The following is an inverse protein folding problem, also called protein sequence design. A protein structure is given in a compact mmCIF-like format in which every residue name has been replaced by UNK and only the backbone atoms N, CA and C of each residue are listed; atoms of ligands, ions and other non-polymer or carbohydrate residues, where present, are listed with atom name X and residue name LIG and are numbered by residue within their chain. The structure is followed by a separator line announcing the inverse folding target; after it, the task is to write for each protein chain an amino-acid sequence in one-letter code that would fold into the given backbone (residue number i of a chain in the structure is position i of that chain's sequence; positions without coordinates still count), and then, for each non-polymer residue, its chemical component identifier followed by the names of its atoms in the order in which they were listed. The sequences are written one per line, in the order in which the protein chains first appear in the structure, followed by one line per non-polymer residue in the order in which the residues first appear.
data_IF_680748038609
#
_entry.id   IF_680748038609
#
_cell.length_a   1.000
_cell.length_b   1.000
_cell.length_c   1.000
_cell.angle_alpha   90.00
_cell.angle_beta   90.00
_cell.angle_gamma   90.00
#
_symmetry.space_group_name_H-M   'P 1'
#
loop_
_entity.id
_entity.type
_entity.pdbx_description
1 polymer ?
#
# COMPACT_ATOMS: atom_id res chain seq x y z
N UNK A 1 -24.10 -2.38 6.50
CA UNK A 1 -23.81 -2.67 4.81
C UNK A 1 -22.76 -1.78 4.75
N UNK A 2 -22.43 -0.47 4.81
CA UNK A 2 -21.35 0.13 4.61
C UNK A 2 -19.75 -0.18 5.11
N UNK A 3 -19.75 -0.83 6.16
CA UNK A 3 -18.71 -1.56 7.24
C UNK A 3 -18.52 -2.37 6.40
N UNK A 4 -18.90 -3.26 5.88
CA UNK A 4 -18.85 -4.17 4.87
C UNK A 4 -18.05 -3.99 3.39
N UNK A 5 -18.47 -2.39 3.05
CA UNK A 5 -18.01 -1.99 1.96
C UNK A 5 -16.62 -1.58 2.37
N UNK A 6 -16.20 -0.59 2.98
CA UNK A 6 -15.54 0.16 3.60
C UNK A 6 -14.01 -1.25 3.57
N UNK A 7 -14.75 -2.50 4.90
CA UNK A 7 -13.65 -3.89 4.37
C UNK A 7 -13.08 -4.08 3.39
N UNK A 8 -14.16 -4.17 2.30
CA UNK A 8 -13.84 -4.62 0.89
C UNK A 8 -12.91 -3.90 0.49
N UNK A 9 -13.56 -2.82 0.28
CA UNK A 9 -12.57 -1.72 -0.24
C UNK A 9 -11.02 -1.57 0.23
N UNK A 10 -10.28 -1.57 1.27
CA UNK A 10 -9.33 -1.43 1.75
C UNK A 10 -8.50 -3.25 1.88
N UNK A 11 -9.37 -4.04 1.59
CA UNK A 11 -8.84 -5.35 1.34
C UNK A 11 -8.23 -5.26 0.17
N UNK A 12 -8.92 -4.95 -0.91
CA UNK A 12 -8.98 -4.50 -2.86
C UNK A 12 -7.60 -3.89 -3.34
N UNK A 13 -7.39 -2.58 -2.34
CA UNK A 13 -6.26 -2.04 -2.28
C UNK A 13 -5.23 -2.48 -1.88
N UNK A 14 -4.87 -3.16 -0.53
CA UNK A 14 -3.94 -3.48 -0.27
C UNK A 14 -3.00 -4.72 -1.33
N UNK A 15 -4.30 -5.50 -1.93
CA UNK A 15 -3.92 -6.66 -2.87
C UNK A 15 -3.61 -5.95 -4.12
N UNK A 16 -3.77 -4.85 -4.33
CA UNK A 16 -3.71 -4.08 -5.65
C UNK A 16 -2.33 -3.57 -5.54
N UNK A 17 -2.24 -3.17 -4.00
CA UNK A 17 -0.68 -2.58 -3.78
C UNK A 17 0.67 -3.70 -3.63
N UNK A 18 0.10 -4.61 -3.05
CA UNK A 18 1.01 -5.47 -3.05
C UNK A 18 1.48 -6.34 -4.39
N UNK A 19 0.48 -6.54 -5.38
CA UNK A 19 0.78 -6.86 -6.54
C UNK A 19 1.77 -5.77 -7.31
N UNK A 20 1.34 -4.33 -6.90
CA UNK A 20 2.09 -3.26 -7.70
C UNK A 20 3.63 -3.49 -7.44
N UNK A 21 3.51 -3.64 -5.88
CA UNK A 21 5.21 -3.69 -5.50
C UNK A 21 5.93 -4.87 -5.74
N UNK A 22 5.22 -5.92 -6.38
CA UNK A 22 6.01 -7.13 -6.73
C UNK A 22 6.94 -6.67 -8.05
N UNK A 23 5.86 -6.03 -8.92
CA UNK A 23 6.15 -5.24 -10.19
C UNK A 23 7.60 -4.68 -10.23
N UNK A 24 7.52 -3.56 -9.13
CA UNK A 24 8.40 -2.95 -9.30
C UNK A 24 8.42 -1.33 -8.28
N UNK A 25 9.54 -0.98 -7.51
CA UNK A 25 9.70 -0.40 -6.19
C UNK A 25 8.42 0.66 -6.13
N UNK A 26 8.91 1.58 -7.71
CA UNK A 26 8.50 2.61 -8.27
C UNK A 26 6.19 2.52 -8.43
N UNK A 27 6.17 1.30 -8.78
CA UNK A 27 4.46 0.99 -9.36
C UNK A 27 3.84 0.97 -7.23
N UNK A 28 4.55 0.45 -6.59
CA UNK A 28 3.71 0.43 -5.02
C UNK A 28 3.67 1.91 -4.26
N UNK A 29 4.37 3.00 -4.87
CA UNK A 29 4.12 4.10 -4.57
C UNK A 29 2.94 5.12 -4.98
N UNK A 30 2.42 4.31 -6.13
CA UNK A 30 1.19 5.10 -6.94
C UNK A 30 -0.23 5.15 -6.19
N UNK A 31 -0.55 4.03 -5.56
CA UNK A 31 -1.37 4.23 -4.97
C UNK A 31 -1.37 4.61 -3.37
N UNK A 32 -0.48 5.04 -2.72
CA UNK A 32 -0.35 5.73 -1.51
C UNK A 32 -0.16 6.95 -2.40
N UNK A 33 0.10 7.38 -2.90
CA UNK A 33 0.03 8.62 -3.66
C UNK A 33 -1.50 9.54 -4.51
N UNK A 34 -2.31 8.17 -4.34
CA UNK A 34 -3.62 8.58 -4.89
C UNK A 34 -4.58 8.88 -3.42
N UNK A 35 -3.92 7.78 -2.47
CA UNK A 35 -4.55 8.36 -1.62
C UNK A 35 -4.41 9.49 -0.41
N UNK A 36 -3.10 9.73 -0.46
CA UNK A 36 -2.97 11.59 -0.24
C UNK A 36 -3.37 12.52 -1.04
N UNK A 37 -3.36 12.01 -2.51
CA UNK A 37 -4.22 13.62 -2.77
C UNK A 37 -5.62 13.34 -2.86
N UNK A 38 -6.29 12.51 -2.92
CA UNK A 38 -7.23 12.38 -1.96
C UNK A 38 -8.16 12.85 -1.00
N UNK A 39 -7.00 12.55 0.28
CA UNK A 39 -7.20 12.99 1.56
C UNK A 39 -6.82 14.79 1.35
N UNK A 40 -5.76 14.63 0.98
CA UNK A 40 -5.84 16.35 0.36
C UNK A 40 -7.15 17.08 -0.21
N UNK A 41 -7.24 16.20 -0.97
CA UNK A 41 -8.57 16.93 -1.58
C UNK A 41 -10.26 17.11 -1.14
N UNK A 42 -10.19 16.09 -0.43
CA UNK A 42 -11.52 15.93 0.78
C UNK A 42 -10.74 16.89 1.73
N UNK A 43 -9.52 17.20 2.70
CA UNK A 43 -9.52 18.48 3.25
C UNK A 43 -9.89 19.73 2.89
N UNK A 44 -9.13 19.99 1.97
CA UNK A 44 -9.38 21.55 1.11
C UNK A 44 -10.51 21.64 0.38
N UNK A 45 -11.48 20.49 -0.14
CA UNK A 45 -12.52 20.64 -0.94
C UNK A 45 -13.73 21.16 -0.47
N UNK A 46 -13.49 19.90 0.52
CA UNK A 46 -15.16 20.06 1.02
C UNK A 46 -15.41 20.24 2.45
N UNK A 47 -16.02 21.91 2.41
CA UNK A 47 -16.84 22.17 3.63
C UNK A 47 -15.95 22.87 5.14
N UNK A 48 -16.96 22.95 6.02
CA UNK A 48 -16.31 23.20 7.44
C UNK A 48 -15.50 22.31 8.16
N UNK A 49 -14.30 22.45 8.13
CA UNK A 49 -13.48 21.87 9.35
C UNK A 49 -13.57 21.34 10.67
N UNK A 50 -14.82 20.60 10.95
CA UNK A 50 -14.43 20.15 12.48
C UNK A 50 -13.43 18.87 12.60
N UNK A 51 -13.13 19.21 13.99
CA UNK A 51 -11.84 18.80 14.82
C UNK A 51 -11.48 16.99 14.28
N UNK A 52 -12.82 16.45 14.23
CA UNK A 52 -13.09 15.07 14.40
C UNK A 52 -12.33 14.44 13.31
N UNK A 53 -12.97 15.47 12.10
CA UNK A 53 -12.49 14.82 10.57
C UNK A 53 -11.29 15.24 10.42
N UNK A 54 -10.94 16.18 10.72
CA UNK A 54 -9.34 16.14 10.10
C UNK A 54 -8.38 15.48 11.46
N UNK A 55 -8.58 15.08 12.29
CA UNK A 55 -8.12 14.39 13.60
C UNK A 55 -8.39 12.85 12.66
N UNK A 56 -9.24 12.48 11.73
CA UNK A 56 -9.89 10.64 11.16
C UNK A 56 -9.01 11.05 9.82
N UNK A 57 -9.27 12.04 8.91
CA UNK A 57 -7.92 12.07 8.12
C UNK A 57 -6.45 12.02 8.47
N UNK A 58 -5.90 13.10 9.38
CA UNK A 58 -4.26 12.80 9.87
C UNK A 58 -4.29 11.10 9.80
N UNK A 59 -5.46 10.43 11.07
CA UNK A 59 -5.05 9.36 11.74
C UNK A 59 -4.98 8.18 10.26
N UNK A 60 -5.69 8.11 9.49
CA UNK A 60 -6.10 7.56 8.43
C UNK A 60 -4.79 7.55 7.50
N UNK A 61 -4.81 8.41 7.06
CA UNK A 61 -3.46 8.42 6.32
C UNK A 61 -2.45 8.34 6.68
N UNK A 62 -2.13 8.80 8.00
CA UNK A 62 -0.55 8.01 9.11
C UNK A 62 -0.54 6.50 9.22
N UNK A 63 -1.65 6.19 9.74
CA UNK A 63 -2.00 3.95 9.12
C UNK A 63 -1.68 3.38 7.85
N UNK A 64 -2.55 4.72 6.76
CA UNK A 64 -2.68 4.10 5.67
C UNK A 64 -0.97 4.01 4.86
N UNK A 65 -0.40 5.16 5.21
CA UNK A 65 0.95 4.84 4.68
C UNK A 65 1.67 4.09 4.89
N UNK A 66 1.73 4.24 6.45
CA UNK A 66 3.03 3.14 7.22
C UNK A 66 2.56 1.61 6.95
N UNK A 67 1.21 1.46 6.47
CA UNK A 67 0.99 -0.04 6.20
C UNK A 67 1.31 -0.31 4.75
N UNK A 68 1.38 1.10 3.74
CA UNK A 68 2.23 0.58 2.57
C UNK A 68 2.82 0.52 2.20
N UNK A 69 4.22 1.37 3.24
CA UNK A 69 5.46 1.15 3.30
C UNK A 69 6.21 0.11 3.64
N UNK A 70 5.29 -0.47 4.69
CA UNK A 70 5.85 -1.84 5.40
C UNK A 70 5.45 -2.76 4.09
N UNK A 71 4.30 -2.62 3.36
CA UNK A 71 4.08 -3.64 2.21
C UNK A 71 4.82 -3.79 0.99
N UNK A 72 5.38 -2.58 0.58
CA UNK A 72 6.08 -2.16 -0.25
C UNK A 72 7.53 -3.00 0.50
N UNK A 73 8.06 -3.20 1.43
CA UNK A 73 9.77 -3.10 2.10
C UNK A 73 9.07 -4.86 1.67
N UNK A 74 8.36 -5.69 2.00
CA UNK A 74 7.69 -6.96 2.21
C UNK A 74 7.49 -7.53 0.99
N UNK A 75 7.27 -6.96 -0.07
CA UNK A 75 6.66 -6.94 -1.65
C UNK A 75 8.40 -7.35 -2.39
N UNK A 76 9.11 -6.49 -1.86
CA UNK A 76 10.48 -6.53 -2.39
C UNK A 76 11.38 -7.09 -1.71
N UNK A 77 11.52 -7.19 -0.25
CA UNK A 77 11.83 -8.78 0.49
C UNK A 77 11.68 -10.00 -0.24
N UNK A 78 10.28 -9.99 -0.68
CA UNK A 78 9.57 -11.72 -0.85
C UNK A 78 10.35 -11.46 -2.45
N UNK A 79 10.30 -10.61 -2.94
CA UNK A 79 11.17 -10.71 -4.74
C UNK A 79 12.49 -11.21 -4.28
N UNK A 80 13.28 -10.92 -3.46
CA UNK A 80 14.37 -10.82 -3.61
C UNK A 80 14.51 -12.39 -2.65
N UNK A 81 13.95 -12.83 -2.18
CA UNK A 81 14.19 -14.28 -1.14
C UNK A 81 13.45 -15.43 -2.30
N UNK A 82 13.11 -14.97 -3.52
CA UNK A 82 12.24 -15.80 -4.61
C UNK A 82 13.29 -15.60 -5.46
N UNK A 83 14.22 -15.03 -5.89
CA UNK A 83 15.26 -14.82 -6.83
C UNK A 83 16.91 -15.77 -6.44
N UNK A 84 16.75 -15.61 -4.86
CA UNK A 84 17.54 -16.21 -3.83
C UNK A 84 17.77 -17.54 -4.38
N UNK A 85 16.45 -18.50 -3.67
CA UNK A 85 16.16 -19.98 -4.26
C UNK A 85 16.39 -19.93 -5.34
N UNK A 86 15.49 -19.25 -6.58
CA UNK A 86 15.92 -19.42 -7.83
C UNK A 86 17.26 -20.10 -7.99
N UNK A 87 18.39 -18.89 -7.41
CA UNK A 87 19.76 -18.80 -8.05
C UNK A 87 20.48 -19.89 -7.54
N UNK A 88 19.88 -20.26 -6.34
CA UNK A 88 20.39 -21.93 -5.44
C UNK A 88 20.00 -22.47 -6.27
N UNK A 89 18.81 -22.98 -6.84
CA UNK A 89 18.43 -23.76 -7.43
C UNK A 89 19.37 -24.19 -8.71
N UNK A 90 19.67 -23.03 -9.55
CA UNK A 90 20.01 -23.33 -10.44
C UNK A 90 21.93 -23.86 -10.26
N UNK A 91 22.45 -23.22 -9.48
CA UNK A 91 23.37 -23.72 -8.52
C UNK A 91 23.39 -25.26 -8.35
N UNK A 92 22.84 -25.79 -7.96
CA UNK A 92 22.43 -27.36 -7.61
C UNK A 92 22.52 -28.19 -8.92
N UNK A 93 21.73 -27.58 -9.81
CA UNK A 93 21.54 -28.01 -11.15
C UNK A 93 22.61 -28.28 -12.17
N UNK A 94 23.61 -27.38 -11.77
CA UNK A 94 24.69 -27.78 -12.57
C UNK A 94 26.28 -28.20 -12.28
N UNK A 95 25.55 -29.03 -10.78
CA UNK A 95 26.66 -30.02 -10.47
C UNK A 95 26.25 -31.33 -10.44
#
# INVERSE_FOLDING_TARGET
METVGIIIGIVTVCIVQFYLARRGRVWSFIIPAIIIGLGIYWYFGTGPHSADRESLIRIGTCVGLSMMISMAEMGVDSRRKQLKREKERMEIQDL
#
